data_IF_279653110711
#
_entry.id   IF_279653110711
#
_cell.length_a   1.000
_cell.length_b   1.000
_cell.length_c   1.000
_cell.angle_alpha   90.00
_cell.angle_beta   90.00
_cell.angle_gamma   90.00
#
_symmetry.space_group_name_H-M   'P 1'
#
loop_
_entity.id
_entity.type
_entity.pdbx_description
1 polymer ?
#
# COMPACT_ATOMS: atom_id res chain seq x y z
N UNK A 1 -1.61 1.71 8.77
CA UNK A 1 -2.50 2.41 9.98
C UNK A 1 -3.07 4.04 9.65
N UNK A 2 -2.08 4.98 8.89
CA UNK A 2 -3.05 5.96 8.55
C UNK A 2 -4.07 5.92 7.77
N UNK A 3 -4.16 5.18 6.73
CA UNK A 3 -5.69 4.78 5.64
C UNK A 3 -6.66 4.27 6.46
N UNK A 4 -6.49 3.67 7.73
CA UNK A 4 -7.53 3.07 8.09
C UNK A 4 -8.11 4.02 8.96
N UNK A 5 -7.42 4.83 9.63
CA UNK A 5 -7.37 5.78 10.36
C UNK A 5 -8.23 7.38 9.86
N UNK A 6 -8.00 7.65 9.48
CA UNK A 6 -8.37 8.68 8.23
C UNK A 6 -10.13 7.97 7.22
N UNK A 7 -10.06 6.57 7.45
CA UNK A 7 -11.57 6.10 6.90
C UNK A 7 -12.26 6.40 8.09
N UNK A 8 -11.88 5.78 9.18
CA UNK A 8 -12.54 5.64 10.86
C UNK A 8 -13.12 7.29 11.08
N UNK A 9 -12.34 7.85 10.43
CA UNK A 9 -12.61 9.87 10.70
C UNK A 9 -13.87 9.95 10.01
N UNK A 10 -13.89 9.80 9.09
CA UNK A 10 -14.90 10.09 7.96
C UNK A 10 -16.41 9.57 7.61
N UNK A 11 -16.08 8.16 7.37
CA UNK A 11 -17.12 7.15 6.83
C UNK A 11 -17.68 6.33 7.32
N UNK A 12 -19.07 5.87 7.71
CA UNK A 12 -19.04 4.45 7.95
C UNK A 12 -18.86 3.31 6.38
N UNK A 13 -18.21 3.50 5.68
CA UNK A 13 -17.74 2.66 4.36
C UNK A 13 -17.11 1.29 4.58
N UNK A 14 -17.56 0.54 3.94
CA UNK A 14 -16.43 -0.27 3.77
C UNK A 14 -15.06 -0.24 2.74
N UNK A 15 -14.07 -0.18 3.60
CA UNK A 15 -12.72 -0.08 2.37
C UNK A 15 -12.61 -1.12 1.55
N UNK A 16 -12.57 -0.98 0.06
CA UNK A 16 -12.12 -1.98 -0.77
C UNK A 16 -10.40 -1.89 -1.17
N UNK A 17 -9.59 -3.03 -1.04
CA UNK A 17 -8.33 -3.47 -1.05
C UNK A 17 -8.33 -4.79 -2.22
N UNK A 18 -7.60 -4.15 -3.56
CA UNK A 18 -6.96 -5.21 -4.14
C UNK A 18 -5.50 -5.06 -3.93
N UNK A 19 -5.19 -6.01 -3.27
CA UNK A 19 -3.87 -6.61 -3.50
C UNK A 19 -3.62 -7.89 -2.36
N UNK A 20 -2.99 -8.83 -3.23
CA UNK A 20 -2.46 -10.21 -2.99
C UNK A 20 -1.03 -10.79 -2.07
N UNK A 21 -0.45 -9.15 -1.83
CA UNK A 21 0.49 -9.59 -1.28
C UNK A 21 0.69 -8.44 0.48
N UNK A 22 1.90 -8.08 0.08
CA UNK A 22 2.58 -7.69 2.05
C UNK A 22 0.89 -6.43 2.33
N UNK A 23 0.85 -5.96 1.37
CA UNK A 23 -0.39 -4.83 1.34
C UNK A 23 -1.04 -5.44 1.71
N UNK A 24 -1.85 -6.01 0.93
CA UNK A 24 -3.53 -7.01 1.18
C UNK A 24 -3.43 -7.74 2.94
N UNK A 25 -2.02 -8.36 3.10
CA UNK A 25 -1.59 -8.95 4.56
C UNK A 25 -1.86 -7.66 5.37
N UNK A 26 -1.22 -6.93 5.20
CA UNK A 26 -0.85 -5.19 6.55
C UNK A 26 -2.55 -4.90 6.68
N UNK A 27 -3.37 -4.92 5.52
CA UNK A 27 -4.77 -4.00 5.68
C UNK A 27 -5.70 -5.54 6.38
N UNK A 28 -5.97 -6.51 6.00
CA UNK A 28 -6.52 -7.89 7.11
C UNK A 28 -5.87 -7.63 8.28
N UNK A 29 -4.66 -7.60 8.36
CA UNK A 29 -4.06 -7.71 10.03
C UNK A 29 -4.65 -6.17 10.65
N UNK A 30 -4.24 -5.18 10.23
CA UNK A 30 -5.06 -3.76 10.91
C UNK A 30 -6.41 -3.82 11.02
N UNK A 31 -6.95 -4.16 9.80
CA UNK A 31 -8.80 -4.08 10.24
C UNK A 31 -9.35 -5.38 10.77
N UNK A 32 -8.68 -5.85 11.08
CA UNK A 32 -8.31 -7.17 12.07
C UNK A 32 -8.61 -6.93 13.69
N UNK A 33 -7.05 -5.88 13.72
CA UNK A 33 -6.75 -5.32 15.13
C UNK A 33 -8.04 -4.35 15.74
N UNK A 34 -8.33 -3.64 14.94
CA UNK A 34 -9.38 -2.08 14.60
C UNK A 34 -10.72 -2.13 14.29
N UNK A 35 -10.96 -3.49 14.16
CA UNK A 35 -12.27 -3.65 13.50
C UNK A 35 -12.96 -3.06 12.20
N UNK A 36 -11.80 -2.46 11.73
CA UNK A 36 -12.09 -1.77 10.15
C UNK A 36 -13.11 -2.37 9.29
N UNK A 37 -14.03 -1.64 8.63
CA UNK A 37 -14.60 -2.63 7.61
C UNK A 37 -13.91 -2.80 6.66
N UNK A 38 -13.40 -3.76 6.43
CA UNK A 38 -12.66 -3.66 4.95
C UNK A 38 -13.08 -5.17 3.81
N UNK A 39 -12.86 -5.40 3.22
CA UNK A 39 -12.77 -6.02 1.76
C UNK A 39 -11.47 -5.82 1.07
N UNK A 40 -10.77 -7.37 1.36
CA UNK A 40 -10.00 -7.80 0.84
C UNK A 40 -10.00 -8.39 -0.77
N UNK A 41 -10.04 -8.20 -2.18
CA UNK A 41 -9.83 -8.71 -3.48
C UNK A 41 -8.97 -9.56 -3.57
N UNK A 42 -8.92 -10.85 -3.66
CA UNK A 42 -7.62 -11.62 -4.50
C UNK A 42 -8.04 -12.50 -5.48
N UNK A 43 -7.06 -12.87 -6.26
CA UNK A 43 -7.40 -14.46 -6.89
C UNK A 43 -7.30 -15.64 -6.52
N UNK A 44 -7.53 -16.64 -6.45
CA UNK A 44 -7.37 -17.71 -5.58
C UNK A 44 -6.09 -18.46 -5.59
N UNK A 45 -5.05 -18.26 -6.59
CA UNK A 45 -3.78 -18.54 -6.40
C UNK A 45 -3.09 -18.00 -5.37
N UNK A 46 -3.53 -16.18 -5.01
CA UNK A 46 -3.25 -15.69 -3.65
C UNK A 46 -3.66 -16.10 -2.39
N UNK A 47 -4.32 -16.98 -1.95
CA UNK A 47 -5.11 -17.22 -1.17
C UNK A 47 -3.99 -17.74 0.10
N UNK A 48 -3.11 -18.63 -0.26
CA UNK A 48 -2.26 -19.24 0.84
C UNK A 48 -1.08 -18.20 1.44
N UNK A 49 -1.07 -16.77 0.34
CA UNK A 49 -0.45 -15.85 0.91
C UNK A 49 -1.44 -14.67 1.91
N UNK A 50 -2.51 -14.92 2.35
CA UNK A 50 -3.39 -13.96 3.00
C UNK A 50 -3.63 -14.70 4.42
N UNK A 51 -2.36 -15.12 5.19
CA UNK A 51 -2.34 -15.08 6.37
C UNK A 51 -2.51 -14.55 7.07
N UNK A 52 -2.79 -14.31 8.75
CA UNK A 52 -3.49 -13.56 9.75
C UNK A 52 -1.99 -13.63 11.06
N UNK A 53 -1.73 -13.33 11.79
CA UNK A 53 -0.97 -13.94 12.98
C UNK A 53 -2.38 -14.21 14.28
N UNK A 54 -3.57 -13.33 13.90
CA UNK A 54 -4.64 -13.21 15.13
C UNK A 54 -5.60 -13.57 14.28
N UNK A 55 -6.52 -13.91 14.90
CA UNK A 55 -8.14 -14.06 14.57
C UNK A 55 -8.91 -13.25 13.51
N UNK A 56 -9.18 -13.55 12.55
CA UNK A 56 -10.03 -12.35 11.43
C UNK A 56 -10.81 -11.93 11.87
N UNK A 57 -11.16 -10.63 12.68
CA UNK A 57 -12.19 -9.76 12.51
C UNK A 57 -13.54 -10.02 11.49
N UNK A 58 -15.15 -10.38 12.04
CA UNK A 58 -16.24 -10.56 11.65
C UNK A 58 -16.09 -9.22 10.12
N UNK A 59 -15.83 -8.01 10.62
CA UNK A 59 -16.24 -6.64 9.89
C UNK A 59 -14.95 -6.91 8.65
N UNK A 60 -13.69 -7.41 8.39
CA UNK A 60 -13.20 -7.79 7.67
C UNK A 60 -13.10 -8.94 6.81
N UNK A 61 -13.62 -8.91 5.42
CA UNK A 61 -13.79 -10.33 4.53
C UNK A 61 -12.77 -9.96 3.46
N UNK A 62 -12.41 -10.98 2.90
CA UNK A 62 -11.65 -11.78 2.29
C UNK A 62 -12.83 -12.15 0.96
N UNK A 63 -12.86 -11.47 -0.15
CA UNK A 63 -12.94 -12.18 -1.48
C UNK A 63 -12.09 -12.50 -2.26
N UNK A 64 -13.02 -14.02 -2.73
CA UNK A 64 -11.62 -14.60 -3.72
C UNK A 64 -12.20 -14.91 -5.17
N UNK A 65 -11.31 -14.27 -6.01
CA UNK A 65 -11.92 -14.83 -7.19
C UNK A 65 -11.54 -15.97 -7.87
N UNK A 66 -12.44 -17.19 -8.09
CA UNK A 66 -12.31 -18.23 -8.71
C UNK A 66 -12.07 -18.67 -10.25
N UNK A 67 -12.09 -20.05 -10.56
CA UNK A 67 -11.72 -20.44 -12.27
C UNK A 67 -10.59 -19.31 -12.80
N UNK A 68 -9.58 -19.98 -12.10
CA UNK A 68 -8.15 -19.19 -13.04
C UNK A 68 -8.37 -18.14 -13.28
N UNK A 69 -8.72 -17.04 -11.83
CA UNK A 69 -8.92 -15.68 -12.49
C UNK A 69 -7.30 -15.12 -12.13
N UNK A 70 -6.99 -14.23 -12.72
CA UNK A 70 -5.50 -13.77 -12.20
C UNK A 70 -5.85 -12.51 -11.42
N UNK A 71 -4.64 -11.36 -11.22
CA UNK A 71 -4.98 -10.19 -10.45
C UNK A 71 -5.78 -9.25 -11.26
N UNK A 72 -5.63 -9.08 -12.25
CA UNK A 72 -6.85 -7.96 -13.36
C UNK A 72 -7.92 -7.92 -13.01
N UNK A 73 -8.42 -9.68 -12.87
CA UNK A 73 -10.06 -10.01 -12.58
C UNK A 73 -10.30 -9.51 -11.54
N UNK A 74 -9.33 -9.53 -10.47
CA UNK A 74 -9.62 -9.17 -8.68
C UNK A 74 -9.56 -7.64 -8.86
N UNK A 75 -8.65 -6.83 -9.59
CA UNK A 75 -8.39 -5.46 -9.91
C UNK A 75 -10.04 -5.02 -10.22
N UNK A 76 -10.25 -5.61 -11.79
CA UNK A 76 -11.53 -5.65 -12.19
C UNK A 76 -12.90 -5.03 -10.50
N UNK A 77 -12.84 -6.76 -10.50
CA UNK A 77 -14.35 -7.23 -9.45
C UNK A 77 -14.23 -5.57 -8.38
N UNK A 78 -12.73 -5.39 -7.69
CA UNK A 78 -12.56 -4.21 -6.68
C UNK A 78 -12.83 -2.92 -7.09
N UNK A 79 -13.03 -2.67 -8.51
CA UNK A 79 -13.32 -1.45 -8.67
C UNK A 79 -14.44 -1.23 -9.01
N UNK A 80 -15.35 -2.35 -9.51
CA UNK A 80 -17.08 -2.75 -9.82
C UNK A 80 -17.42 -2.12 -8.06
N UNK A 81 -17.36 -3.08 -7.56
CA UNK A 81 -17.36 -3.51 -5.89
C UNK A 81 -17.62 -1.93 -5.29
N UNK A 82 -16.21 -1.33 -5.46
CA UNK A 82 -15.94 0.38 -4.76
C UNK A 82 -16.83 1.78 -5.25
N UNK A 83 -17.25 1.09 -6.82
CA UNK A 83 -18.12 1.88 -6.99
C UNK A 83 -19.76 1.80 -6.67
N UNK A 84 -20.17 0.86 -5.64
CA UNK A 84 -21.16 0.70 -5.10
C UNK A 84 -21.57 1.45 -3.62
N UNK A 85 -22.56 1.91 -3.30
CA UNK A 85 -22.84 2.40 -2.19
C UNK A 85 -22.18 1.63 -0.70
N UNK A 86 -21.60 2.25 0.25
CA UNK A 86 -21.06 1.86 1.36
C UNK A 86 -19.90 0.86 0.77
N UNK A 87 -19.14 1.11 -0.18
CA UNK A 87 -17.83 0.89 -0.87
C UNK A 87 -16.96 1.94 -0.81
N UNK A 88 -15.89 2.12 0.16
CA UNK A 88 -14.98 3.26 -1.08
C UNK A 88 -13.55 2.13 -1.10
N UNK A 89 -12.77 2.94 -2.41
CA UNK A 89 -11.61 2.36 -2.88
C UNK A 89 -10.66 2.68 -2.16
N UNK A 90 -9.70 2.02 -1.48
CA UNK A 90 -8.31 2.30 -0.78
C UNK A 90 -7.23 2.98 -1.77
N UNK A 91 -7.39 3.18 -3.38
CA UNK A 91 -6.80 4.34 -4.15
C UNK A 91 -5.13 4.23 -4.47
N UNK A 92 -4.56 2.36 -3.46
CA UNK A 92 -3.33 2.80 -4.35
C UNK A 92 -2.51 4.07 -3.63
N UNK A 93 -1.61 4.55 -5.18
CA UNK A 93 -0.57 5.37 -4.70
C UNK A 93 -0.96 7.15 -5.03
N UNK A 94 -2.68 7.11 -5.18
CA UNK A 94 -3.32 8.66 -5.22
C UNK A 94 -3.71 8.51 -3.77
N UNK A 95 -3.72 7.82 -3.12
CA UNK A 95 -3.85 7.26 -1.27
C UNK A 95 -2.96 8.26 -0.37
N UNK A 96 -2.99 9.63 -0.32
CA UNK A 96 -2.07 10.31 0.50
C UNK A 96 -1.26 9.45 2.04
N UNK A 97 -3.13 8.94 2.84
CA UNK A 97 -2.47 8.47 3.62
C UNK A 97 -1.96 6.88 3.72
N UNK A 98 -1.95 6.66 2.54
CA UNK A 98 -1.12 5.54 2.35
C UNK A 98 0.25 5.61 1.82
N UNK A 99 0.94 6.69 1.16
CA UNK A 99 1.84 6.95 0.74
C UNK A 99 2.35 7.72 2.50
N UNK A 100 1.56 8.25 3.38
CA UNK A 100 2.48 8.81 4.61
C UNK A 100 2.37 7.72 5.63
N UNK A 101 2.07 6.38 5.87
CA UNK A 101 2.09 5.26 6.03
C UNK A 101 3.82 4.74 5.58
N UNK A 102 3.61 4.68 4.12
CA UNK A 102 4.75 3.85 3.56
C UNK A 102 6.11 5.09 3.75
N UNK A 103 5.74 5.93 3.60
CA UNK A 103 7.01 6.79 4.15
C UNK A 103 7.77 6.64 5.27
N UNK A 104 6.89 6.07 6.69
CA UNK A 104 7.49 6.03 7.83
C UNK A 104 8.83 5.22 7.60
N UNK A 105 9.17 4.43 6.39
CA UNK A 105 10.17 3.46 6.74
C UNK A 105 11.63 4.79 6.31
N UNK A 106 11.62 5.37 5.53
CA UNK A 106 12.74 6.72 5.13
C UNK A 106 12.77 7.54 6.19
N UNK A 107 11.50 7.83 7.66
CA UNK A 107 11.91 8.20 8.33
C UNK A 107 12.46 7.74 9.74
N UNK A 108 11.72 6.32 9.58
CA UNK A 108 12.99 5.17 10.79
C UNK A 108 14.10 5.51 10.28
N UNK A 109 14.75 5.09 8.92
CA UNK A 109 15.88 5.01 8.77
C UNK A 109 17.06 6.42 8.80
N UNK A 110 16.27 7.15 8.69
CA UNK A 110 17.04 8.75 9.03
C UNK A 110 16.66 9.03 10.81
N UNK A 111 16.25 8.40 11.70
CA UNK A 111 16.20 8.53 13.09
C UNK A 111 17.34 7.59 13.09
N UNK A 112 17.71 6.45 12.81
CA UNK A 112 18.81 5.25 13.14
C UNK A 112 20.27 6.05 12.39
N UNK A 113 19.97 6.44 11.30
CA UNK A 113 21.25 7.35 10.84
C UNK A 113 21.95 8.45 11.29
N UNK A 114 21.02 9.34 12.05
CA UNK A 114 20.94 10.71 12.18
C UNK A 114 20.76 11.54 10.56
N UNK A 115 20.91 11.09 9.31
CA UNK A 115 20.36 11.74 8.08
C UNK A 115 19.84 11.17 7.74
N UNK A 116 18.96 12.04 6.45
CA UNK A 116 18.55 11.46 5.55
C UNK A 116 19.21 10.05 4.48
N UNK A 117 19.10 9.21 4.09
CA UNK A 117 19.61 8.11 3.35
C UNK A 117 19.84 8.56 2.15
N UNK A 118 21.17 8.38 2.03
CA UNK A 118 21.91 8.80 0.10
C UNK A 118 21.02 7.97 -0.66
N UNK A 119 21.31 6.57 -0.85
CA UNK A 119 20.21 6.03 -1.41
C UNK A 119 19.00 5.47 -1.06
N UNK A 120 18.21 4.89 -1.78
CA UNK A 120 16.83 4.04 -1.26
C UNK A 120 16.65 3.23 -2.57
N UNK A 121 16.42 1.74 -2.29
CA UNK A 121 16.60 1.07 -3.55
C UNK A 121 15.47 0.13 -2.95
N UNK A 122 14.39 -0.43 -4.50
CA UNK A 122 13.09 -0.55 -3.70
C UNK A 122 12.56 -1.56 -5.35
N UNK A 123 11.81 -2.71 -5.32
CA UNK A 123 11.61 -3.57 -6.12
C UNK A 123 9.87 -2.66 -6.38
N UNK A 124 9.85 -2.78 -7.96
CA UNK A 124 8.60 -1.70 -7.55
C UNK A 124 7.53 -2.10 -8.61
N UNK A 125 6.31 -2.46 -7.89
CA UNK A 125 4.81 -3.04 -8.87
C UNK A 125 4.53 -1.74 -9.20
N UNK A 126 3.39 -0.99 -8.52
CA UNK A 126 2.81 0.43 -8.76
C UNK A 126 3.55 1.78 -8.15
N UNK A 127 5.43 1.68 -8.07
CA UNK A 127 5.79 2.38 -7.68
C UNK A 127 5.21 3.04 -6.43
N UNK A 128 3.77 3.64 -5.70
CA UNK A 128 3.90 3.75 -4.18
C UNK A 128 4.60 4.14 -3.33
N UNK A 129 6.02 3.02 -3.23
CA UNK A 129 6.92 3.20 -1.39
C UNK A 129 7.47 3.71 -2.58
N UNK A 130 7.77 3.86 -4.07
CA UNK A 130 9.00 4.87 -4.58
C UNK A 130 8.29 6.18 -3.97
N UNK A 131 7.21 7.09 -4.34
CA UNK A 131 6.89 8.14 -4.06
C UNK A 131 6.62 8.42 -2.50
N UNK A 132 6.13 7.39 -1.83
CA UNK A 132 6.12 7.63 -0.44
C UNK A 132 7.54 7.96 0.17
N UNK A 133 8.40 7.12 -0.55
CA UNK A 133 10.07 7.46 0.07
C UNK A 133 10.62 8.77 0.12
N UNK A 134 10.10 9.38 -1.51
CA UNK A 134 10.62 10.63 -2.09
C UNK A 134 9.91 11.67 -1.33
N UNK A 135 8.71 11.52 -1.16
CA UNK A 135 7.46 12.54 -0.06
C UNK A 135 8.43 12.51 1.10
N UNK A 136 8.28 11.44 2.17
CA UNK A 136 9.00 11.69 3.15
C UNK A 136 10.48 12.50 3.40
N UNK A 137 11.11 12.14 2.28
CA UNK A 137 12.81 12.34 2.05
C UNK A 137 12.82 13.66 2.09
N UNK A 138 11.90 14.50 1.06
CA UNK A 138 11.60 16.30 0.86
C UNK A 138 11.45 16.78 2.07
N UNK A 139 9.95 15.90 3.00
CA UNK A 139 9.98 16.70 4.02
C UNK A 139 10.57 16.60 5.88
N UNK A 140 11.73 15.41 5.88
CA UNK A 140 12.45 15.50 6.52
C UNK A 140 13.74 16.53 6.23
N UNK A 141 14.36 16.98 4.85
CA UNK A 141 14.51 17.97 4.14
C UNK A 141 14.48 19.16 4.67
N UNK A 142 13.24 19.73 4.47
CA UNK A 142 12.30 20.74 5.04
C UNK A 142 12.58 20.80 6.53
N UNK A 143 12.48 19.56 7.13
CA UNK A 143 12.85 19.67 8.50
C UNK A 143 14.07 20.15 9.00
N UNK A 144 15.19 20.25 8.36
CA UNK A 144 16.31 20.23 8.37
C UNK A 144 16.98 19.43 9.52
N UNK A 145 17.03 18.84 10.49
CA UNK A 145 16.82 18.20 11.36
C UNK A 145 17.86 17.08 10.72
N UNK A 146 18.04 16.47 9.43
CA UNK A 146 18.32 15.24 8.94
C UNK A 146 19.73 15.51 7.87
N UNK A 147 20.03 16.83 8.00
CA UNK A 147 20.63 17.25 6.73
C UNK A 147 20.14 17.69 5.49
N UNK A 148 20.69 17.95 4.30
CA UNK A 148 20.39 18.60 3.42
C UNK A 148 20.67 17.77 1.93
N UNK A 149 20.89 16.47 2.16
CA UNK A 149 21.28 15.92 0.89
C UNK A 149 20.12 15.16 0.44
N UNK A 150 19.82 15.30 -0.75
CA UNK A 150 18.75 14.42 -1.74
C UNK A 150 19.25 13.02 -1.53
N UNK A 151 18.10 12.35 -0.98
CA UNK A 151 18.13 10.83 -1.29
C UNK A 151 17.97 10.93 -3.22
N UNK A 152 18.50 9.58 -3.11
CA UNK A 152 18.49 8.72 -4.59
C UNK A 152 17.99 7.58 -4.52
N UNK A 153 17.04 7.69 -5.92
CA UNK A 153 15.76 6.42 -5.83
C UNK A 153 16.85 5.45 -6.78
N UNK A 154 16.53 4.36 -6.39
CA UNK A 154 17.09 3.22 -7.61
C UNK A 154 15.86 2.38 -7.53
N UNK A 155 15.09 2.47 -8.81
CA UNK A 155 13.99 1.18 -9.00
C UNK A 155 14.41 0.12 -9.64
N UNK A 156 13.80 -1.35 -9.25
CA UNK A 156 14.37 -2.68 -9.82
C UNK A 156 12.47 -2.65 -9.83
N UNK A 157 12.52 -3.36 -11.38
CA UNK A 157 11.55 -4.26 -11.77
C UNK A 157 11.75 -5.56 -12.29
N UNK A 158 11.11 -6.32 -12.25
CA UNK A 158 10.95 -7.92 -13.35
C UNK A 158 10.80 -7.75 -14.54
N UNK A 159 11.13 -8.30 -15.38
CA UNK A 159 11.44 -8.93 -17.04
C UNK A 159 10.20 -9.29 -16.18
N UNK A 160 9.23 -9.55 -17.50
CA UNK A 160 9.39 -8.23 -19.13
C UNK A 160 8.75 -6.86 -18.34
N UNK A 161 8.02 -6.63 -16.91
CA UNK A 161 7.40 -5.66 -16.75
C UNK A 161 8.63 -4.44 -16.47
N UNK A 162 9.07 -3.99 -17.55
CA UNK A 162 9.76 -2.68 -17.58
C UNK A 162 8.75 -1.26 -17.60
N UNK A 163 7.70 -1.11 -17.24
CA UNK A 163 6.84 0.36 -17.54
C UNK A 163 7.77 1.80 -17.11
N UNK A 164 8.41 1.48 -15.82
CA UNK A 164 8.92 2.80 -15.58
C UNK A 164 9.91 3.25 -16.33
N UNK A 165 11.01 1.98 -16.58
CA UNK A 165 11.81 2.42 -17.61
C UNK A 165 11.48 2.35 -19.07
N UNK A 166 10.76 2.33 -19.38
CA UNK A 166 9.72 2.54 -20.65
C UNK A 166 9.45 4.04 -20.68
N UNK A 167 8.78 4.19 -19.80
CA UNK A 167 8.13 5.32 -18.93
C UNK A 167 9.52 6.86 -18.92
N UNK A 168 10.67 6.29 -18.92
CA UNK A 168 11.70 7.19 -18.45
C UNK A 168 12.19 7.60 -19.82
N UNK A 169 12.51 6.84 -21.13
CA UNK A 169 13.01 7.29 -22.06
C UNK A 169 11.90 8.09 -22.94
#
# INVERSE_FOLDING_TARGET
LPVCAHISEGTASTLVVCSAGNTGRAFLQIGSRYAIPLLVVVPEAALSQMWLTEERHPRVRLAVVKGGADYADAISLSNRIAALAGFHPEGGARNVARRDGMGTVVLAAAEALGEVPHHYFQAVGSGTGGIAAWEMSLRLLGDGRFGRRRMRLHFVQNLPFTIMSDAWK
#
